data_IF_877693184801
#
_entry.id   IF_877693184801
#
_cell.length_a   1.000
_cell.length_b   1.000
_cell.length_c   1.000
_cell.angle_alpha   90.00
_cell.angle_beta   90.00
_cell.angle_gamma   90.00
#
_symmetry.space_group_name_H-M   'P 1'
#
loop_
_entity.id
_entity.type
_entity.pdbx_description
1 polymer ?
#
# COMPACT_ATOMS: atom_id res chain seq x y z
N UNK A 1 5.32 -1.74 21.14
CA UNK A 1 5.11 -0.76 19.94
C UNK A 1 4.00 -1.03 19.87
N UNK A 2 2.49 -0.16 20.29
CA UNK A 2 1.38 -0.46 19.53
C UNK A 2 1.03 -0.42 18.18
N UNK A 3 0.45 -1.39 17.75
CA UNK A 3 0.20 -2.16 16.29
C UNK A 3 -0.26 -0.70 15.74
N UNK A 4 0.76 -0.19 14.69
CA UNK A 4 0.11 0.83 13.69
C UNK A 4 -0.73 0.50 13.06
N UNK A 5 -0.89 -0.90 12.75
CA UNK A 5 -1.70 -1.43 11.53
C UNK A 5 -3.27 -1.64 11.82
N UNK A 6 -3.92 -1.15 12.98
CA UNK A 6 -4.78 -1.08 13.59
C UNK A 6 -5.97 0.28 13.05
N UNK A 7 -5.04 1.41 12.61
CA UNK A 7 -5.20 2.43 11.93
C UNK A 7 -6.20 2.86 10.68
N UNK A 8 -5.05 2.30 9.97
CA UNK A 8 -5.74 2.76 8.35
C UNK A 8 -6.66 1.38 7.86
N UNK A 9 -7.28 0.36 8.42
CA UNK A 9 -8.02 -0.87 8.06
C UNK A 9 -9.47 -0.04 8.71
N UNK A 10 -10.38 0.14 7.40
CA UNK A 10 -11.64 0.52 7.14
C UNK A 10 -11.72 1.88 6.64
N UNK A 11 -10.13 3.18 6.22
CA UNK A 11 -9.75 4.00 5.81
C UNK A 11 -10.75 3.97 3.71
N UNK A 12 -11.33 3.22 3.25
CA UNK A 12 -11.51 3.02 2.27
C UNK A 12 -12.89 2.53 1.97
N UNK A 13 -14.16 2.83 2.14
CA UNK A 13 -15.25 2.00 1.88
C UNK A 13 -15.34 0.75 0.46
N UNK A 14 -15.95 -0.12 0.13
CA UNK A 14 -15.96 -1.37 -0.67
C UNK A 14 -15.43 -0.28 -1.75
N UNK A 15 -16.52 0.45 -2.14
CA UNK A 15 -16.57 0.92 -3.40
C UNK A 15 -15.15 1.79 -3.83
N UNK A 16 -14.46 2.42 -2.71
CA UNK A 16 -13.17 3.20 -3.21
C UNK A 16 -12.22 2.06 -3.33
N UNK A 17 -12.47 1.13 -2.64
CA UNK A 17 -11.45 -0.16 -2.45
C UNK A 17 -11.40 -0.51 -3.98
N UNK A 18 -12.64 -1.30 -4.42
CA UNK A 18 -12.18 -1.64 -5.89
C UNK A 18 -12.03 -0.58 -6.67
N UNK A 19 -12.48 0.36 -6.60
CA UNK A 19 -12.04 1.24 -7.51
C UNK A 19 -10.52 1.74 -7.51
N UNK A 20 -10.08 2.08 -5.78
CA UNK A 20 -8.52 2.34 -6.04
C UNK A 20 -7.46 0.83 -6.48
N UNK A 21 -7.87 -0.57 -6.55
CA UNK A 21 -7.27 -1.35 -6.81
C UNK A 21 -7.30 -1.74 -8.49
N UNK A 22 -8.64 -1.93 -9.41
CA UNK A 22 -8.69 -1.60 -10.67
C UNK A 22 -7.66 -0.27 -10.99
N UNK A 23 -8.09 1.06 -10.92
CA UNK A 23 -7.49 1.73 -11.40
C UNK A 23 -5.82 1.68 -11.36
N UNK A 24 -5.05 1.57 -10.07
CA UNK A 24 -3.70 0.65 -9.52
C UNK A 24 -3.45 -0.01 -10.92
N UNK A 25 -4.14 -0.93 -11.14
CA UNK A 25 -4.10 -2.09 -12.25
C UNK A 25 -4.03 -1.75 -13.93
N UNK A 26 -4.06 -0.77 -13.89
CA UNK A 26 -4.10 0.16 -15.30
C UNK A 26 -5.34 0.40 -15.92
N UNK A 27 -6.54 0.41 -15.31
CA UNK A 27 -7.97 0.38 -15.39
C UNK A 27 -8.28 2.16 -15.50
N UNK A 28 -8.90 2.24 -16.71
CA UNK A 28 -9.11 3.82 -16.52
C UNK A 28 -10.87 3.94 -15.89
N UNK A 29 -11.45 4.68 -15.64
CA UNK A 29 -12.48 5.12 -15.20
C UNK A 29 -13.50 4.80 -15.37
N UNK A 30 -13.45 4.74 -17.08
CA UNK A 30 -14.80 4.38 -17.66
C UNK A 30 -14.69 2.52 -18.02
N UNK A 31 -13.33 2.04 -17.86
CA UNK A 31 -13.24 0.20 -17.67
C UNK A 31 -13.67 -0.02 -16.61
N UNK A 32 -13.56 0.93 -15.68
CA UNK A 32 -14.47 0.25 -14.41
C UNK A 32 -15.40 0.20 -14.64
N UNK A 33 -16.09 1.44 -14.79
CA UNK A 33 -17.64 1.38 -14.73
C UNK A 33 -18.34 0.42 -15.68
N UNK A 34 -17.84 -0.04 -16.85
CA UNK A 34 -18.31 -0.68 -17.63
C UNK A 34 -18.34 -2.45 -17.38
N UNK A 35 -17.15 -2.84 -16.35
CA UNK A 35 -17.59 -3.71 -15.75
C UNK A 35 -17.56 -4.10 -14.97
N UNK A 36 -18.43 -2.83 -13.89
CA UNK A 36 -19.39 -3.09 -12.73
C UNK A 36 -20.38 -2.31 -12.83
N UNK A 37 -21.28 -2.53 -14.36
CA UNK A 37 -22.15 -2.02 -14.54
C UNK A 37 -23.57 -2.66 -14.16
N UNK A 38 -23.21 -4.11 -14.08
CA UNK A 38 -24.10 -4.79 -13.31
C UNK A 38 -23.59 -5.74 -12.01
N UNK A 39 -23.73 -5.85 -11.00
CA UNK A 39 -23.24 -6.36 -9.86
C UNK A 39 -22.51 -7.67 -10.11
N UNK A 40 -21.13 -7.45 -9.86
CA UNK A 40 -19.87 -8.18 -10.12
C UNK A 40 -19.29 -8.55 -8.85
N UNK A 41 -18.64 -10.01 -8.59
CA UNK A 41 -18.12 -10.26 -7.30
C UNK A 41 -16.60 -9.11 -7.15
N UNK A 42 -16.50 -8.79 -6.17
CA UNK A 42 -14.92 -7.50 -6.37
C UNK A 42 -13.82 -8.57 -6.56
N UNK A 43 -12.59 -8.69 -6.63
CA UNK A 43 -11.56 -9.37 -7.03
C UNK A 43 -11.34 -9.71 -5.34
N UNK A 44 -10.73 -11.02 -5.82
CA UNK A 44 -10.55 -11.39 -4.30
C UNK A 44 -10.10 -11.16 -3.14
N UNK A 45 -8.71 -10.57 -3.71
CA UNK A 45 -7.38 -10.08 -2.54
C UNK A 45 -8.37 -8.92 -2.28
N UNK A 46 -8.85 -8.48 -2.68
CA UNK A 46 -9.80 -6.97 -1.61
C UNK A 46 -10.90 -7.61 -1.17
N UNK A 47 -11.46 -8.94 -1.84
CA UNK A 47 -12.62 -9.28 -0.35
C UNK A 47 -11.99 -10.12 0.66
N UNK A 48 -10.81 -10.75 0.93
CA UNK A 48 -9.67 -11.10 1.66
C UNK A 48 -9.66 -9.86 2.40
N UNK A 49 -9.07 -8.70 2.09
CA UNK A 49 -9.12 -7.73 2.75
C UNK A 49 -9.95 -7.42 3.72
N UNK A 50 -11.07 -7.00 2.83
CA UNK A 50 -12.46 -6.37 3.48
C UNK A 50 -12.52 -7.15 4.28
N UNK A 51 -12.76 -8.73 4.55
CA UNK A 51 -13.49 -9.55 5.44
C UNK A 51 -12.48 -10.00 6.51
N UNK A 52 -11.30 -9.70 6.45
CA UNK A 52 -10.37 -9.74 7.63
C UNK A 52 -11.07 -8.55 8.52
N UNK A 53 -11.45 -7.07 8.00
CA UNK A 53 -11.72 -5.88 8.32
C UNK A 53 -12.54 -6.30 9.07
N UNK A 54 -13.52 -6.85 8.66
CA UNK A 54 -14.91 -7.09 9.46
C UNK A 54 -14.95 -8.52 10.19
N UNK A 55 -14.14 -8.96 10.46
CA UNK A 55 -13.64 -9.88 11.42
C UNK A 55 -13.17 -9.43 12.98
N UNK A 56 -12.34 -8.63 11.98
CA UNK A 56 -11.59 -7.92 13.80
C UNK A 56 -12.61 -6.54 14.25
N UNK A 57 -13.82 -6.62 13.60
CA UNK A 57 -14.58 -5.40 14.05
C UNK A 57 -15.80 -6.26 14.71
N UNK A 58 -16.12 -7.41 14.34
CA UNK A 58 -17.28 -8.18 14.62
C UNK A 58 -16.83 -9.13 15.48
N UNK A 59 -17.45 -9.32 16.45
CA UNK A 59 -16.69 -10.48 17.39
C UNK A 59 -17.58 -11.83 16.98
N UNK A 60 -19.54 -11.54 16.38
CA UNK A 60 -20.61 -12.26 16.31
C UNK A 60 -20.03 -12.94 14.90
N UNK A 61 -20.20 -14.02 14.36
CA UNK A 61 -19.29 -14.88 13.43
C UNK A 61 -20.70 -14.98 12.18
N UNK A 62 -22.14 -15.08 12.90
CA UNK A 62 -22.84 -15.26 11.79
C UNK A 62 -23.16 -13.01 11.53
N UNK A 63 -22.88 -12.13 11.88
CA UNK A 63 -23.35 -10.93 11.91
C UNK A 63 -21.45 -10.77 11.16
N UNK A 64 -21.28 -11.41 10.88
CA UNK A 64 -19.92 -10.85 10.27
C UNK A 64 -19.78 -11.88 8.94
N UNK A 65 -20.69 -12.74 8.95
CA UNK A 65 -21.05 -13.20 7.65
C UNK A 65 -21.65 -12.25 6.69
N UNK A 66 -22.79 -11.98 7.45
CA UNK A 66 -23.79 -11.31 6.54
C UNK A 66 -23.03 -10.04 5.97
N UNK A 67 -22.27 -9.57 6.84
CA UNK A 67 -21.83 -8.27 6.50
C UNK A 67 -20.76 -8.95 5.51
N UNK A 68 -19.74 -9.82 5.85
CA UNK A 68 -19.00 -10.63 3.88
C UNK A 68 -19.36 -10.61 2.73
N UNK A 69 -20.86 -11.14 2.81
CA UNK A 69 -22.00 -11.73 1.62
C UNK A 69 -22.67 -9.89 0.98
N UNK A 70 -22.62 -9.04 1.87
CA UNK A 70 -22.65 -7.93 1.23
C UNK A 70 -21.60 -6.89 0.60
N UNK A 71 -20.08 -7.55 1.16
CA UNK A 71 -19.71 -6.81 0.25
C UNK A 71 -18.74 -7.46 -0.85
N UNK A 72 -19.27 -8.46 -1.20
CA UNK A 72 -19.01 -9.47 -2.16
C UNK A 72 -19.43 -8.77 -3.17
N UNK A 73 -20.09 -8.14 -3.54
CA UNK A 73 -20.51 -7.70 -4.82
C UNK A 73 -20.55 -6.38 -4.76
N UNK A 74 -20.05 -5.67 -5.90
CA UNK A 74 -20.39 -4.08 -6.05
C UNK A 74 -20.94 -3.56 -7.83
N UNK A 75 -21.47 -2.67 -7.52
CA UNK A 75 -22.04 -1.90 -9.01
C UNK A 75 -21.95 -0.60 -9.07
N UNK A 76 -21.60 -0.14 -9.97
CA UNK A 76 -21.40 1.27 -10.24
C UNK A 76 -22.97 1.89 -11.10
N UNK A 77 -22.94 3.21 -10.77
CA UNK A 77 -24.38 3.51 -11.48
C UNK A 77 -23.58 4.67 -13.00
N UNK A 78 -22.46 4.73 -13.06
CA UNK A 78 -22.06 5.77 -13.95
C UNK A 78 -20.09 6.18 -13.88
N UNK A 79 -19.69 6.19 -15.39
CA UNK A 79 -18.46 6.57 -14.99
C UNK A 79 -18.04 7.43 -14.26
N UNK A 80 -19.12 9.01 -14.41
CA UNK A 80 -18.89 9.93 -13.20
C UNK A 80 -19.09 9.39 -11.84
N UNK A 81 -19.36 8.60 -11.02
CA UNK A 81 -19.72 8.12 -10.41
C UNK A 81 -18.25 7.31 -9.60
N UNK A 82 -18.11 6.64 -10.48
CA UNK A 82 -16.33 5.93 -10.05
C UNK A 82 -15.45 6.78 -10.09
N UNK A 83 -15.62 7.82 -11.40
CA UNK A 83 -14.68 9.19 -10.99
C UNK A 83 -14.48 9.96 -9.86
N UNK A 84 -15.72 10.38 -9.02
CA UNK A 84 -16.09 10.93 -7.81
C UNK A 84 -15.36 9.85 -6.92
N UNK A 85 -15.95 8.29 -6.74
CA UNK A 85 -15.16 7.58 -5.90
C UNK A 85 -13.60 7.58 -5.55
N UNK A 86 -13.36 7.55 -6.72
CA UNK A 86 -12.09 7.89 -7.09
C UNK A 86 -11.19 8.76 -6.24
N UNK A 87 -11.41 9.84 -6.64
CA UNK A 87 -11.13 11.05 -6.12
C UNK A 87 -11.44 11.25 -4.24
N UNK A 88 -12.47 10.53 -4.17
CA UNK A 88 -12.39 10.79 -2.59
C UNK A 88 -11.78 9.75 -2.00
N UNK A 89 -11.05 8.88 -2.40
CA UNK A 89 -10.45 8.10 -2.21
C UNK A 89 -8.50 8.57 -2.16
N UNK A 90 -8.47 9.18 -3.05
CA UNK A 90 -7.01 10.03 -3.09
C UNK A 90 -6.90 10.84 -2.25
N UNK A 91 -8.18 11.61 -1.71
CA UNK A 91 -7.98 12.71 -1.05
C UNK A 91 -7.64 12.29 0.79
N UNK A 92 -8.96 11.05 1.12
CA UNK A 92 -8.59 10.26 2.35
C UNK A 92 -7.13 9.50 2.09
N UNK A 93 -6.39 9.14 1.20
CA UNK A 93 -5.11 8.56 1.10
C UNK A 93 -4.36 9.98 1.80
N UNK A 94 -3.86 11.12 0.72
CA UNK A 94 -3.50 12.03 1.35
C UNK A 94 -3.14 12.39 2.55
N UNK A 95 -4.85 12.75 2.55
CA UNK A 95 -4.86 13.22 4.27
C UNK A 95 -4.24 12.20 5.63
N UNK A 96 -4.01 10.88 5.21
CA UNK A 96 -3.77 10.03 5.99
C UNK A 96 -2.24 9.61 5.79
N UNK A 97 -1.96 10.02 5.20
CA UNK A 97 -0.42 10.39 4.59
C UNK A 97 0.20 11.46 5.04
N UNK A 98 -0.30 12.27 4.77
CA UNK A 98 0.13 13.79 6.22
C UNK A 98 -0.61 13.98 7.45
N UNK A 99 -1.31 12.90 8.03
CA UNK A 99 -1.17 13.06 9.31
C UNK A 99 -0.39 11.68 9.75
N UNK A 100 0.06 10.72 9.31
CA UNK A 100 1.05 10.05 9.57
C UNK A 100 2.51 10.70 9.57
N UNK A 101 3.06 11.50 8.57
CA UNK A 101 3.90 12.22 8.12
C UNK A 101 4.25 13.03 9.60
N UNK A 102 3.49 14.20 9.93
CA UNK A 102 3.26 15.09 11.12
C UNK A 102 3.45 14.22 12.27
N UNK A 103 2.35 13.15 13.15
CA UNK A 103 2.57 12.90 14.25
C UNK A 103 4.17 11.60 14.33
N UNK A 104 4.67 11.74 13.28
CA UNK A 104 6.36 11.06 13.56
C UNK A 104 6.86 12.35 13.14
N UNK A 105 6.71 13.61 13.11
CA UNK A 105 7.43 14.76 12.84
C UNK A 105 8.39 15.01 11.71
N UNK A 106 8.11 14.26 10.36
CA UNK A 106 8.90 14.09 9.17
C UNK A 106 8.77 15.47 8.44
N UNK A 107 9.96 16.08 8.03
CA UNK A 107 9.55 17.33 7.20
C UNK A 107 9.01 16.69 5.74
N UNK A 108 8.10 16.80 5.63
CA UNK A 108 7.35 16.64 4.09
C UNK A 108 8.11 16.88 2.92
N UNK A 109 8.73 15.94 1.46
CA UNK A 109 9.36 16.44 0.81
C UNK A 109 8.32 16.33 -0.14
N UNK A 110 7.30 15.32 -0.59
CA UNK A 110 6.81 15.44 -1.50
C UNK A 110 5.20 14.49 -1.15
N UNK A 111 4.02 14.93 -1.59
CA UNK A 111 3.25 14.00 -1.28
C UNK A 111 2.18 13.47 -2.34
N UNK A 112 1.79 12.84 -2.83
CA UNK A 112 1.29 12.10 -4.41
C UNK A 112 -0.37 10.92 -3.17
N UNK A 113 -1.36 11.71 -3.30
CA UNK A 113 -2.45 10.86 -2.62
C UNK A 113 -2.65 10.05 -3.72
N UNK A 114 -2.38 10.67 -5.51
CA UNK A 114 -2.89 9.55 -6.32
C UNK A 114 -2.35 8.04 -6.57
N UNK A 115 -0.89 8.18 -6.16
CA UNK A 115 -0.02 7.17 -6.10
C UNK A 115 -0.14 6.43 -4.92
N UNK A 116 -1.10 7.37 -3.60
CA UNK A 116 -0.73 6.61 -2.23
C UNK A 116 0.83 6.67 -1.61
N UNK A 117 1.25 7.26 -2.10
CA UNK A 117 2.78 7.69 -0.91
C UNK A 117 3.25 9.45 -1.14
N UNK A 118 3.85 8.99 0.17
CA UNK A 118 4.53 10.25 0.42
C UNK A 118 6.10 10.12 0.62
N UNK A 119 6.90 10.73 0.31
CA UNK A 119 8.22 11.30 0.78
C UNK A 119 8.91 12.01 1.68
N UNK A 120 9.42 12.16 2.89
CA UNK A 120 9.89 12.60 3.65
C UNK A 120 11.45 12.84 4.56
N UNK A 121 11.94 13.71 5.06
CA UNK A 121 12.83 13.23 5.99
C UNK A 121 12.76 13.13 7.14
N UNK A 122 13.41 12.42 8.42
CA UNK A 122 13.49 12.47 9.70
C UNK A 122 14.80 12.52 9.78
N UNK A 123 14.98 13.62 10.64
CA UNK A 123 16.25 14.13 11.17
C UNK A 123 16.78 14.05 12.41
N UNK A 124 15.91 13.13 13.12
CA UNK A 124 16.14 12.64 14.11
C UNK A 124 17.02 11.24 13.76
N UNK A 125 16.40 10.47 12.71
CA UNK A 125 16.97 9.06 12.35
C UNK A 125 18.53 9.64 11.47
N UNK A 126 17.89 10.85 10.45
CA UNK A 126 19.25 11.05 9.60
C UNK A 126 18.72 10.48 8.82
N UNK A 127 17.65 10.35 7.85
CA UNK A 127 17.30 9.37 6.88
C UNK A 127 15.90 9.57 6.07
N UNK A 128 16.17 9.72 4.87
CA UNK A 128 14.84 9.68 3.72
C UNK A 128 13.65 8.61 4.49
N UNK A 129 12.60 8.85 4.46
CA UNK A 129 11.43 8.00 4.77
C UNK A 129 9.85 8.04 3.77
N UNK A 130 9.82 6.62 3.52
CA UNK A 130 8.71 6.48 2.50
C UNK A 130 7.22 6.29 3.42
N UNK A 131 6.46 7.12 3.40
CA UNK A 131 5.28 6.51 3.84
C UNK A 131 4.16 6.46 2.74
N UNK A 132 3.60 4.88 2.52
CA UNK A 132 2.60 4.51 1.66
C UNK A 132 1.58 3.78 2.19
N UNK A 133 0.30 3.79 1.31
CA UNK A 133 -0.52 3.31 1.70
C UNK A 133 -1.24 1.92 0.90
N UNK A 134 -1.54 0.77 1.73
CA UNK A 134 -1.91 -0.09 0.90
C UNK A 134 -3.09 -0.60 2.23
N UNK A 135 -4.02 -1.36 0.53
CA UNK A 135 -5.22 -2.02 1.04
C UNK A 135 -5.07 -2.97 2.35
N UNK A 136 -3.83 -4.27 2.26
CA UNK A 136 -3.65 -5.01 2.99
C UNK A 136 -3.19 -4.93 4.23
N UNK A 137 -1.93 -4.05 4.19
CA UNK A 137 -1.60 -3.28 5.37
C UNK A 137 -1.83 -1.88 6.34
N UNK A 138 -2.53 -1.53 5.11
CA UNK A 138 -2.83 0.22 5.80
C UNK A 138 -1.80 1.14 5.83
N UNK A 139 -1.18 1.92 6.11
CA UNK A 139 -0.02 2.93 6.16
C UNK A 139 0.84 2.52 6.46
N UNK A 140 2.01 2.46 5.92
CA UNK A 140 3.02 2.10 6.18
C UNK A 140 4.21 3.11 6.20
N UNK A 141 4.91 3.14 6.95
CA UNK A 141 6.15 4.12 6.72
C UNK A 141 7.68 3.42 7.19
N UNK A 142 8.19 3.54 6.36
CA UNK A 142 9.51 2.82 5.86
C UNK A 142 10.50 4.13 5.92
N UNK A 143 11.69 3.38 6.60
CA UNK A 143 12.99 4.30 7.09
C UNK A 143 13.98 3.71 6.22
N UNK A 144 14.39 4.49 4.94
CA UNK A 144 15.76 4.03 4.61
C UNK A 144 16.58 3.77 5.31
N UNK A 145 17.53 2.63 5.42
CA UNK A 145 18.91 2.36 5.78
C UNK A 145 19.53 1.19 5.17
N UNK A 146 20.59 1.64 5.61
CA UNK A 146 21.81 -0.12 4.73
C UNK A 146 21.39 -0.98 5.72
N UNK A 147 21.36 -0.94 6.90
CA UNK A 147 21.46 -2.42 7.98
C UNK A 147 20.70 -2.32 9.00
N UNK A 148 20.20 -3.14 9.69
CA UNK A 148 19.38 -3.00 10.73
C UNK A 148 20.41 -3.77 11.75
N UNK A 149 20.19 -3.49 12.89
CA UNK A 149 21.16 -4.25 13.98
C UNK A 149 22.47 -4.41 13.81
N UNK A 150 22.78 -3.29 13.06
CA UNK A 150 24.63 -3.31 12.71
C UNK A 150 24.67 -4.77 11.58
N UNK A 151 23.24 -5.22 10.60
CA UNK A 151 23.77 -6.42 10.20
C UNK A 151 22.30 -6.08 9.31
N UNK A 152 23.45 -6.35 7.56
CA UNK A 152 23.26 -6.46 6.67
C UNK A 152 21.29 -7.51 6.39
N UNK A 153 20.54 -7.47 5.25
CA UNK A 153 19.91 -7.97 5.61
C UNK A 153 19.85 -9.89 5.29
N UNK A 154 20.91 -10.04 4.72
CA UNK A 154 21.19 -11.76 4.64
C UNK A 154 22.07 -12.36 6.09
N UNK A 155 21.94 -11.37 7.20
CA UNK A 155 23.40 -11.27 8.05
C UNK A 155 24.02 -10.96 8.62
N UNK A 156 24.72 -10.90 7.19
CA UNK A 156 25.65 -9.93 7.04
C UNK A 156 26.68 -9.04 7.82
N UNK A 157 27.85 -8.73 8.80
CA UNK A 157 27.81 -8.04 9.61
C UNK A 157 28.26 -6.66 8.99
N UNK A 158 27.13 -5.23 8.98
CA UNK A 158 27.71 -4.06 8.14
C UNK A 158 29.14 -3.61 8.35
N UNK A 159 29.55 -3.73 9.35
CA UNK A 159 30.81 -3.33 9.59
C UNK A 159 31.39 -4.64 9.17
N UNK A 160 32.74 -4.67 8.56
CA UNK A 160 33.58 -5.89 7.61
C UNK A 160 34.58 -6.29 8.90
N UNK A 161 34.59 -5.39 9.60
CA UNK A 161 35.70 -6.02 10.92
C UNK A 161 34.92 -6.80 11.84
N UNK A 162 34.25 -7.23 12.44
CA UNK A 162 32.88 -7.73 12.77
C UNK A 162 32.84 -9.37 12.50
N UNK A 163 33.12 -10.10 13.40
CA UNK A 163 32.56 -11.90 12.90
C UNK A 163 30.92 -11.37 12.52
N UNK A 164 30.35 -12.34 11.59
CA UNK A 164 29.17 -12.92 11.83
C UNK A 164 28.27 -13.63 12.47
N UNK A 165 27.10 -13.77 13.27
CA UNK A 165 26.64 -14.74 14.31
C UNK A 165 26.23 -15.74 13.44
N UNK A 166 25.71 -15.29 11.44
CA UNK A 166 25.01 -16.03 11.06
C UNK A 166 23.28 -16.11 10.88
N UNK A 167 22.99 -15.47 11.72
CA UNK A 167 21.80 -14.82 12.09
C UNK A 167 21.05 -13.40 10.83
N UNK A 168 19.95 -14.34 10.45
CA UNK A 168 19.41 -13.10 9.35
C UNK A 168 18.90 -11.66 9.79
N UNK A 169 18.88 -10.87 9.14
CA UNK A 169 18.05 -9.24 10.07
C UNK A 169 16.52 -9.89 10.43
N UNK A 170 16.57 -9.64 12.03
CA UNK A 170 14.79 -10.21 12.50
C UNK A 170 14.06 -9.60 11.64
N UNK A 171 14.36 -8.57 10.78
CA UNK A 171 13.04 -7.75 10.40
C UNK A 171 12.50 -8.19 9.06
N UNK A 172 13.39 -9.66 8.25
CA UNK A 172 13.63 -9.65 6.81
C UNK A 172 12.41 -10.05 6.03
N UNK A 173 11.23 -11.07 7.02
CA UNK A 173 10.46 -11.47 6.81
C UNK A 173 8.97 -10.10 6.38
N UNK A 174 9.66 -9.41 7.52
CA UNK A 174 8.27 -8.68 7.71
C UNK A 174 8.57 -7.28 6.36
N UNK A 175 9.67 -6.78 6.23
CA UNK A 175 10.22 -6.59 4.89
C UNK A 175 9.93 -7.22 3.94
N UNK A 176 9.84 -8.54 3.76
CA UNK A 176 9.46 -8.89 2.56
C UNK A 176 7.94 -8.64 2.37
N UNK A 177 7.44 -9.24 3.40
CA UNK A 177 5.14 -9.29 3.29
C UNK A 177 5.23 -7.99 3.00
N UNK A 178 5.68 -6.70 3.52
CA UNK A 178 5.97 -5.49 3.04
C UNK A 178 5.63 -5.23 1.84
N UNK A 179 7.08 -5.33 1.02
CA UNK A 179 7.14 -4.78 -0.27
C UNK A 179 6.63 -5.82 -1.19
N UNK A 180 6.34 -7.20 -1.04
CA UNK A 180 5.32 -8.03 -1.46
C UNK A 180 3.76 -7.24 -1.80
N UNK A 181 3.53 -7.04 -0.50
CA UNK A 181 2.31 -6.49 -0.64
C UNK A 181 2.25 -5.41 -1.48
N UNK A 182 3.06 -4.14 -1.18
CA UNK A 182 3.29 -3.32 -2.39
C UNK A 182 3.34 -3.37 -3.87
N UNK A 183 4.47 -4.17 -4.12
CA UNK A 183 3.96 -4.65 -5.34
C UNK A 183 2.86 -5.09 -6.14
N UNK A 184 2.21 -5.84 -5.55
CA UNK A 184 1.10 -6.60 -5.68
C UNK A 184 0.01 -5.83 -6.20
N UNK A 185 -0.95 -4.63 -4.99
CA UNK A 185 -1.41 -4.14 -4.87
C UNK A 185 -1.23 -2.79 -5.32
N UNK A 186 0.12 -2.41 -5.98
CA UNK A 186 0.40 -1.30 -7.25
C UNK A 186 0.74 -1.90 -8.51
N UNK A 187 0.46 -3.45 -8.52
CA UNK A 187 0.89 -3.55 -9.68
C UNK A 187 2.33 -3.48 -10.62
N UNK A 188 3.24 -3.35 -9.13
CA UNK A 188 5.00 -3.11 -9.91
C UNK A 188 6.03 -5.05 -9.82
N UNK A 189 6.41 -4.19 -10.85
CA UNK A 189 7.24 -5.45 -11.16
C UNK A 189 8.99 -5.33 -10.78
N UNK A 190 9.78 -6.21 -10.36
CA UNK A 190 11.15 -6.13 -9.91
C UNK A 190 11.84 -7.11 -11.81
N UNK A 191 12.76 -6.54 -11.86
CA UNK A 191 13.33 -6.85 -12.67
C UNK A 191 14.39 -7.73 -12.32
N UNK A 192 14.81 -9.29 -12.50
CA UNK A 192 15.91 -10.40 -12.17
C UNK A 192 17.09 -9.37 -11.15
N UNK A 193 17.42 -8.49 -11.78
CA UNK A 193 19.01 -7.73 -10.62
C UNK A 193 17.79 -7.36 -10.20
N UNK A 194 17.10 -6.70 -10.22
CA UNK A 194 16.59 -5.59 -9.02
C UNK A 194 15.97 -6.56 -7.88
N UNK A 195 15.81 -7.94 -8.14
CA UNK A 195 15.14 -9.30 -7.46
C UNK A 195 16.26 -9.64 -6.73
N UNK A 196 17.70 -9.75 -7.27
CA UNK A 196 18.56 -10.52 -6.73
C UNK A 196 19.39 -8.93 -5.39
N UNK A 197 19.10 -7.92 -5.55
CA UNK A 197 19.23 -6.79 -4.41
C UNK A 197 18.83 -6.99 -3.15
N UNK A 198 19.82 -6.53 -2.23
CA UNK A 198 19.09 -6.63 -0.72
C UNK A 198 17.89 -6.01 -0.44
N UNK A 199 16.94 -6.25 0.58
CA UNK A 199 15.56 -5.83 0.86
C UNK A 199 15.36 -3.98 0.51
N UNK A 200 16.89 -3.61 1.33
CA UNK A 200 17.02 -2.19 1.64
C UNK A 200 17.41 -1.69 0.52
N UNK A 201 17.28 -1.59 -1.01
CA UNK A 201 17.96 -1.75 -2.15
C UNK A 201 16.92 -1.73 -3.06
N UNK A 202 15.97 -3.11 -2.40
CA UNK A 202 14.83 -2.92 -3.68
C UNK A 202 14.07 -2.59 -2.99
N UNK A 203 13.73 -1.67 -1.70
CA UNK A 203 12.74 -1.17 -1.08
C UNK A 203 12.90 0.59 -2.01
N UNK A 204 13.97 0.67 -1.89
CA UNK A 204 14.34 2.16 -2.96
C UNK A 204 13.64 2.06 -4.57
N UNK A 205 14.17 1.45 -4.88
CA UNK A 205 13.97 0.55 -6.59
C UNK A 205 12.05 0.75 -6.45
N UNK A 206 11.78 -0.09 -5.79
CA UNK A 206 10.23 -0.09 -5.60
C UNK A 206 9.18 1.15 -5.01
N UNK A 207 9.77 2.03 -3.83
CA UNK A 207 9.01 3.34 -4.45
C UNK A 207 9.77 4.41 -5.01
N UNK A 208 10.89 4.01 -5.71
CA UNK A 208 11.19 5.15 -7.21
C UNK A 208 10.34 4.48 -8.06
N UNK A 209 9.63 3.43 -8.19
CA UNK A 209 8.75 3.40 -9.25
C UNK A 209 7.04 3.46 -9.20
N UNK A 210 6.86 2.95 -7.75
CA UNK A 210 5.78 3.79 -7.44
C UNK A 210 5.50 5.27 -7.47
N UNK A 211 6.71 6.12 -7.55
CA UNK A 211 6.39 7.20 -7.32
C UNK A 211 6.43 8.22 -9.33
N UNK A 212 7.51 6.89 -9.73
CA UNK A 212 7.37 7.31 -11.15
C UNK A 212 6.35 6.93 -12.03
N UNK A 213 4.99 6.08 -11.36
CA UNK A 213 4.68 5.06 -12.30
C UNK A 213 3.36 6.10 -12.67
N UNK A 214 2.71 5.35 -14.11
CA UNK A 214 2.06 6.63 -15.05
C UNK A 214 0.79 5.29 -14.37
N UNK A 215 -0.46 6.27 -14.11
CA UNK A 215 -1.87 6.04 -13.85
C UNK A 215 -2.48 6.46 -15.34
N UNK A 216 -3.90 5.75 -15.29
CA UNK A 216 -4.93 6.14 -16.25
C UNK A 216 -5.13 7.56 -16.47
N UNK A 217 -5.11 8.05 -17.75
CA UNK A 217 -5.61 9.09 -17.96
C UNK A 217 -6.70 9.12 -18.44
N UNK A 218 -7.58 10.15 -17.79
CA UNK A 218 -8.96 10.12 -19.10
C UNK A 218 -8.37 10.67 -20.53
N UNK A 219 -9.01 9.39 -21.02
CA UNK A 219 -8.83 10.36 -22.88
C UNK A 219 -9.90 10.74 -23.06
N UNK A 220 -10.08 11.85 -23.84
CA UNK A 220 -11.25 12.59 -24.21
C UNK A 220 -11.38 11.76 -25.52
N UNK A 221 -12.74 11.11 -26.13
CA UNK A 221 -12.75 10.25 -27.21
C UNK A 221 -13.14 11.92 -28.09
N UNK A 222 -11.96 11.89 -28.89
CA UNK A 222 -12.29 12.89 -29.65
C UNK A 222 -13.01 12.56 -30.98
#
# INVERSE_FOLDING_TARGET
MRDARKYAMGLLSNHEAVVWWEYHHGKPTSDIFSEYEEPKDIPDYIFEVLAREIDDRINDSRKAEKEREKIRRVQFTSAAYVSRVLSRAKLKIEDTLKQHANSHRLDIENVDGEKGILTGFDYQASTNVYIVFTLGLGVIIWYEHSSYGGKLCDGTPADPLKKSDGKQCPKLEECRETLDTILKEYNLTLNPVEEEMYMTQQSVRIFGKLGAKQLPRYQRET
#
